data_IF_039894248054
#
_entry.id   IF_039894248054
#
_cell.length_a   1.000
_cell.length_b   1.000
_cell.length_c   1.000
_cell.angle_alpha   90.00
_cell.angle_beta   90.00
_cell.angle_gamma   90.00
#
_symmetry.space_group_name_H-M   'P 1'
#
loop_
_entity.id
_entity.type
_entity.pdbx_description
1 polymer ?
#
# COMPACT_ATOMS: atom_id res chain seq x y z
N UNK A 1 -4.95 -1.67 2.36
CA UNK A 1 -4.96 -3.29 2.20
C UNK A 1 -5.47 -3.66 3.70
N UNK A 2 -6.18 -4.82 3.26
CA UNK A 2 -7.02 -5.63 4.24
C UNK A 2 -6.08 -6.63 4.82
N UNK A 3 -6.90 -6.96 6.32
CA UNK A 3 -5.80 -8.16 6.89
C UNK A 3 -6.29 -8.03 8.69
N UNK A 4 -5.21 -8.32 9.54
CA UNK A 4 -5.42 -8.40 10.68
C UNK A 4 -5.84 -7.01 11.19
N UNK A 5 -6.88 -6.86 12.27
CA UNK A 5 -7.12 -5.89 12.90
C UNK A 5 -6.71 -4.78 13.46
N UNK A 6 -5.10 -5.32 13.98
CA UNK A 6 -4.33 -4.66 15.01
C UNK A 6 -3.65 -3.66 13.91
N UNK A 7 -3.52 -4.44 12.81
CA UNK A 7 -2.94 -3.49 11.77
C UNK A 7 -3.09 -2.79 10.62
N UNK A 8 -4.50 -3.02 10.58
CA UNK A 8 -5.00 -2.05 9.83
C UNK A 8 -5.35 -0.85 10.62
N UNK A 9 -6.22 -0.75 12.03
CA UNK A 9 -5.66 0.19 13.40
C UNK A 9 -4.57 0.58 12.73
N UNK A 10 -3.46 0.29 13.21
CA UNK A 10 -2.05 1.10 12.85
C UNK A 10 -1.99 2.12 11.87
N UNK A 11 -2.36 1.13 10.99
CA UNK A 11 -2.42 2.26 9.90
C UNK A 11 -3.32 3.31 9.59
N UNK A 12 -4.44 3.37 10.22
CA UNK A 12 -5.52 4.79 10.61
C UNK A 12 -5.20 5.05 11.94
N UNK A 13 -4.36 5.07 12.82
CA UNK A 13 -3.33 5.88 13.67
C UNK A 13 -2.27 6.66 12.86
N UNK A 14 -1.61 6.53 11.90
CA UNK A 14 -0.79 7.42 11.33
C UNK A 14 -1.61 8.07 10.10
N UNK A 15 -2.44 8.10 10.34
CA UNK A 15 -3.33 8.99 9.48
C UNK A 15 -3.71 10.33 10.52
N UNK A 16 -3.76 9.79 11.29
CA UNK A 16 -4.60 10.63 12.54
C UNK A 16 -3.05 11.61 13.00
N UNK A 17 -1.81 10.90 13.29
CA UNK A 17 -0.76 11.18 14.21
C UNK A 17 0.30 11.87 12.00
N UNK A 18 -0.16 11.87 11.36
CA UNK A 18 0.48 12.54 10.18
C UNK A 18 -0.74 12.92 8.93
N UNK A 19 -1.58 13.79 9.11
CA UNK A 19 -2.78 13.84 8.75
C UNK A 19 -2.29 14.45 6.76
N UNK A 20 -1.49 14.70 6.63
CA UNK A 20 -0.90 15.51 5.51
C UNK A 20 0.45 14.75 4.78
N UNK A 21 0.73 14.06 5.45
CA UNK A 21 2.06 12.81 5.03
C UNK A 21 1.60 11.32 4.81
N UNK A 22 0.74 11.20 5.68
CA UNK A 22 0.50 9.74 5.51
C UNK A 22 -1.50 9.20 5.58
N UNK A 23 -1.55 8.40 5.11
CA UNK A 23 -3.18 7.76 4.56
C UNK A 23 -3.04 6.38 4.82
N UNK A 24 -3.98 5.84 5.41
CA UNK A 24 -4.18 4.50 5.88
C UNK A 24 -5.83 4.19 5.63
N UNK A 25 -5.44 3.40 4.17
CA UNK A 25 -6.30 2.94 3.52
C UNK A 25 -7.09 1.12 3.67
N UNK A 26 -8.07 0.92 4.69
CA UNK A 26 -8.14 -0.18 5.10
C UNK A 26 -8.75 -0.84 4.05
N UNK A 27 -8.96 -0.97 2.77
CA UNK A 27 -10.30 -1.45 1.57
C UNK A 27 -9.22 -2.35 0.85
N UNK A 28 -10.53 -3.29 -0.08
CA UNK A 28 -10.00 -3.82 -1.49
C UNK A 28 -10.88 -2.77 -2.38
N UNK A 29 -9.68 -1.84 -3.46
CA UNK A 29 -10.11 -1.03 -4.37
C UNK A 29 -9.22 -1.41 -5.49
N UNK A 30 -9.41 -2.09 -6.28
CA UNK A 30 -8.80 -2.28 -7.55
C UNK A 30 -8.68 -1.30 -8.13
N UNK A 31 -9.45 -0.01 -8.75
CA UNK A 31 -8.95 1.26 -9.09
C UNK A 31 -8.21 2.32 -8.67
N UNK A 32 -8.49 1.91 -7.25
CA UNK A 32 -7.50 2.82 -6.30
C UNK A 32 -6.10 2.26 -6.30
N UNK A 33 -5.95 1.12 -6.16
CA UNK A 33 -4.78 0.23 -6.33
C UNK A 33 -3.53 0.69 -7.64
N UNK A 34 -4.15 0.64 -8.97
CA UNK A 34 -3.86 0.93 -10.03
C UNK A 34 -3.34 2.95 -10.02
N UNK A 35 -4.35 3.57 -9.19
CA UNK A 35 -3.67 4.80 -9.18
C UNK A 35 -2.57 5.06 -8.35
N UNK A 36 -2.41 4.38 -7.04
CA UNK A 36 -1.07 4.57 -6.23
C UNK A 36 -0.24 3.67 -6.63
N UNK A 37 0.20 2.81 -8.02
CA UNK A 37 0.79 2.79 -8.43
C UNK A 37 1.24 3.12 -9.82
N UNK A 38 0.19 4.06 -10.53
CA UNK A 38 0.63 5.06 -11.51
C UNK A 38 1.18 6.44 -10.53
N UNK A 39 1.03 6.35 -9.10
CA UNK A 39 1.05 8.27 -8.87
C UNK A 39 2.56 8.18 -7.64
N UNK A 40 2.88 6.86 -7.52
CA UNK A 40 4.11 6.46 -6.28
C UNK A 40 5.31 6.83 -7.45
N UNK A 41 6.48 7.21 -6.33
CA UNK A 41 7.57 7.26 -6.95
C UNK A 41 8.37 5.93 -6.19
N UNK A 42 8.25 5.48 -5.08
CA UNK A 42 8.43 4.30 -4.99
C UNK A 42 7.22 3.19 -4.68
N UNK A 43 7.19 1.84 -4.38
CA UNK A 43 6.64 1.14 -4.00
C UNK A 43 7.65 0.44 -2.84
N UNK A 44 7.26 0.03 -1.81
CA UNK A 44 7.89 -0.26 -0.88
C UNK A 44 7.08 -2.05 -0.15
N UNK A 45 7.79 -3.38 -0.34
CA UNK A 45 7.77 -4.57 -0.31
C UNK A 45 8.13 -4.94 1.03
N UNK A 46 7.84 -4.71 1.95
CA UNK A 46 8.83 -5.43 3.28
C UNK A 46 8.36 -6.95 3.17
N UNK A 47 8.12 -7.49 2.80
CA UNK A 47 7.66 -9.46 3.22
C UNK A 47 8.86 -9.95 3.69
N UNK A 48 8.28 -10.62 4.61
CA UNK A 48 9.33 -11.35 5.41
C UNK A 48 9.77 -12.26 4.37
N UNK A 49 8.86 -12.99 3.59
CA UNK A 49 9.36 -14.03 2.28
C UNK A 49 8.59 -13.85 1.26
N UNK A 50 8.45 -14.02 0.32
CA UNK A 50 8.24 -13.46 -1.04
C UNK A 50 8.22 -14.63 -1.97
N UNK A 51 7.37 -15.69 -2.28
CA UNK A 51 7.21 -16.53 -3.29
C UNK A 51 7.49 -16.16 -4.67
N UNK A 52 6.77 -15.15 -5.41
CA UNK A 52 6.67 -14.50 -6.72
C UNK A 52 6.68 -13.11 -6.48
N UNK A 53 5.62 -12.19 -5.53
CA UNK A 53 5.66 -11.13 -5.48
C UNK A 53 5.14 -10.58 -6.65
N UNK A 54 3.35 -10.13 -7.08
CA UNK A 54 2.75 -10.03 -8.24
C UNK A 54 3.14 -8.31 -7.97
N UNK A 55 3.11 -7.46 -6.75
CA UNK A 55 2.69 -6.64 -6.30
C UNK A 55 3.99 -5.44 -7.09
N UNK A 56 5.15 -6.14 -7.42
CA UNK A 56 6.26 -5.14 -7.82
C UNK A 56 6.42 -5.53 -9.34
N UNK A 57 5.61 -6.61 -9.59
CA UNK A 57 5.48 -6.35 -10.84
C UNK A 57 4.76 -6.06 -11.72
N UNK A 58 3.82 -5.77 -11.09
CA UNK A 58 2.59 -4.97 -11.45
C UNK A 58 3.15 -3.65 -11.52
N UNK A 59 4.09 -2.95 -10.20
CA UNK A 59 4.59 -1.53 -10.55
C UNK A 59 5.61 -0.98 -11.76
N UNK A 60 6.28 -2.06 -11.77
CA UNK A 60 7.30 -1.63 -13.07
C UNK A 60 6.68 -1.36 -13.87
N UNK A 61 5.41 -1.94 -14.88
CA UNK A 61 5.07 -1.41 -16.02
C UNK A 61 4.41 0.29 -15.71
N UNK A 62 4.08 0.35 -14.59
CA UNK A 62 3.86 2.24 -14.18
C UNK A 62 5.26 2.86 -14.14
N UNK A 63 6.76 2.08 -14.38
CA UNK A 63 7.59 3.07 -13.63
C UNK A 63 8.08 3.44 -12.53
N UNK A 64 7.36 2.83 -10.93
CA UNK A 64 7.32 2.80 -9.47
C UNK A 64 8.25 1.98 -9.16
#
# INVERSE_FOLDING_TARGET
>A
GTGKKHMEKQLEELEVLYPDKARGVAKFNVPLAHKIMAGADFILIPSRFEPCGLVQLQAMPYGT
#
